data_IF_942198362419
#
_entry.id   IF_942198362419
#
_cell.length_a   1.000
_cell.length_b   1.000
_cell.length_c   1.000
_cell.angle_alpha   90.00
_cell.angle_beta   90.00
_cell.angle_gamma   90.00
#
_symmetry.space_group_name_H-M   'P 1'
#
loop_
_entity.id
_entity.type
_entity.pdbx_description
1 polymer ?
#
# COMPACT_ATOMS: atom_id res chain seq x y z
N UNK A 1 -11.01 -16.40 -42.19
CA UNK A 1 -9.54 -16.90 -41.09
C UNK A 1 -10.58 -17.20 -39.86
N UNK A 2 -11.20 -18.67 -39.14
CA UNK A 2 -10.90 -19.70 -38.80
C UNK A 2 -9.35 -19.71 -37.94
N UNK A 3 -9.72 -20.25 -37.13
CA UNK A 3 -11.29 -20.96 -36.43
C UNK A 3 -10.22 -21.48 -34.57
N UNK A 4 -11.13 -20.73 -33.63
CA UNK A 4 -12.03 -22.01 -33.01
C UNK A 4 -11.03 -23.25 -32.47
N UNK A 5 -11.63 -23.48 -30.95
CA UNK A 5 -11.17 -24.07 -30.03
C UNK A 5 -10.39 -24.04 -29.22
N UNK A 6 -9.94 -24.40 -27.77
CA UNK A 6 -11.10 -25.04 -26.93
C UNK A 6 -10.53 -25.54 -25.77
N UNK A 7 -11.54 -25.35 -24.82
CA UNK A 7 -11.06 -26.10 -23.41
C UNK A 7 -10.41 -27.24 -23.55
N UNK A 8 -9.80 -27.30 -21.91
CA UNK A 8 -9.47 -28.27 -21.26
C UNK A 8 -9.76 -27.75 -20.11
N UNK A 9 -9.79 -28.90 -18.69
CA UNK A 9 -9.97 -28.65 -17.51
C UNK A 9 -8.55 -29.79 -16.58
N UNK A 10 -8.89 -29.53 -15.15
CA UNK A 10 -8.01 -30.62 -14.30
C UNK A 10 -6.87 -29.69 -13.71
N UNK A 11 -8.06 -29.47 -12.30
CA UNK A 11 -6.85 -29.47 -11.13
C UNK A 11 -6.68 -31.00 -10.73
N UNK A 12 -5.42 -30.94 -10.30
CA UNK A 12 -5.64 -31.97 -9.21
C UNK A 12 -4.38 -31.49 -7.85
N UNK A 13 -5.55 -31.37 -6.57
CA UNK A 13 -4.74 -32.26 -5.26
C UNK A 13 -3.80 -31.08 -4.62
N UNK A 14 -4.42 -30.28 -3.95
CA UNK A 14 -3.70 -30.21 -2.25
C UNK A 14 -3.22 -31.02 -1.85
N UNK A 15 -1.43 -31.16 -1.37
CA UNK A 15 -1.52 -32.40 -0.57
C UNK A 15 -1.57 -31.87 0.68
N UNK A 16 -1.91 -32.20 2.11
CA UNK A 16 -1.97 -31.61 3.10
C UNK A 16 -0.35 -31.87 3.80
N UNK A 17 0.25 -30.97 4.39
CA UNK A 17 1.03 -31.33 5.23
C UNK A 17 0.98 -31.54 6.87
N UNK A 18 1.29 -33.40 6.98
CA UNK A 18 1.00 -33.72 7.76
C UNK A 18 2.29 -34.03 8.98
N UNK A 19 2.48 -33.03 9.79
CA UNK A 19 3.64 -33.43 10.44
C UNK A 19 3.25 -34.64 11.19
N UNK A 20 4.03 -35.30 11.38
CA UNK A 20 3.84 -36.27 12.56
C UNK A 20 5.62 -36.64 12.68
N UNK A 21 4.99 -36.72 14.91
CA UNK A 21 5.96 -36.25 15.80
C UNK A 21 6.80 -37.61 15.95
N UNK A 22 7.64 -38.28 15.77
CA UNK A 22 8.22 -39.68 16.00
C UNK A 22 9.61 -39.74 16.87
N UNK A 23 9.60 -40.71 17.58
CA UNK A 23 10.26 -40.52 19.15
C UNK A 23 11.93 -41.33 19.20
N UNK A 24 13.11 -40.85 19.73
CA UNK A 24 14.18 -41.14 19.50
C UNK A 24 14.21 -42.02 21.33
N UNK A 25 14.43 -43.67 20.63
CA UNK A 25 14.97 -45.52 21.98
C UNK A 25 15.43 -45.75 20.99
N UNK A 26 16.77 -45.75 21.50
CA UNK A 26 17.49 -46.64 22.38
C UNK A 26 18.44 -47.92 21.72
N UNK A 27 19.18 -48.04 21.57
CA UNK A 27 19.93 -49.90 21.51
C UNK A 27 19.61 -50.28 22.02
N UNK A 28 19.83 -51.99 21.27
CA UNK A 28 20.85 -52.85 22.30
C UNK A 28 21.50 -54.20 21.28
N UNK A 29 22.87 -54.40 21.86
CA UNK A 29 23.51 -55.20 21.02
C UNK A 29 23.42 -56.70 22.12
N UNK A 30 23.73 -57.48 21.49
CA UNK A 30 23.78 -58.86 22.17
C UNK A 30 22.66 -59.82 22.61
N UNK A 31 22.83 -60.97 21.83
CA UNK A 31 22.53 -61.89 22.60
C UNK A 31 22.87 -63.42 21.54
N UNK A 32 24.03 -64.36 22.13
CA UNK A 32 23.67 -65.94 21.23
C UNK A 32 22.92 -66.62 22.61
N UNK A 33 22.17 -67.63 21.79
CA UNK A 33 22.06 -68.48 22.02
C UNK A 33 20.92 -69.54 21.34
N UNK A 34 21.49 -70.83 21.25
CA UNK A 34 20.56 -72.54 21.28
C UNK A 34 19.49 -72.58 20.20
N UNK A 35 20.02 -73.41 19.48
CA UNK A 35 19.12 -75.37 19.42
C UNK A 35 18.14 -75.09 18.32
N UNK A 36 17.83 -75.81 17.14
CA UNK A 36 16.70 -76.56 16.47
C UNK A 36 17.02 -76.89 15.50
N UNK A 37 17.35 -78.52 15.76
CA UNK A 37 17.77 -79.35 14.11
C UNK A 37 16.52 -79.98 13.31
N UNK A 38 16.60 -80.25 12.43
CA UNK A 38 16.61 -80.78 11.56
C UNK A 38 17.17 -80.96 9.66
N UNK A 39 17.67 -81.42 9.40
CA UNK A 39 17.72 -82.81 8.88
C UNK A 39 16.27 -82.64 7.46
N UNK A 40 17.12 -82.85 6.34
CA UNK A 40 16.85 -84.33 5.41
C UNK A 40 17.83 -83.96 4.48
N UNK A 41 18.44 -84.93 3.14
CA UNK A 41 19.13 -85.33 2.64
C UNK A 41 17.97 -85.74 1.41
N UNK A 42 18.16 -85.24 -0.20
CA UNK A 42 18.22 -85.24 -1.37
C UNK A 42 18.25 -84.52 -2.04
N UNK A 43 18.77 -84.63 -3.70
CA UNK A 43 19.64 -85.52 -4.65
C UNK A 43 19.87 -85.18 -5.63
N UNK A 44 20.50 -85.80 -6.76
CA UNK A 44 20.67 -85.32 -8.19
C UNK A 44 19.58 -85.14 -9.07
N UNK A 45 19.47 -83.70 -9.86
CA UNK A 45 18.34 -83.32 -10.58
C UNK A 45 18.55 -82.65 -11.93
N UNK A 46 19.41 -82.44 -12.97
CA UNK A 46 19.36 -82.00 -14.00
C UNK A 46 18.86 -80.96 -14.49
N UNK A 47 20.41 -80.11 -15.56
CA UNK A 47 19.53 -79.38 -16.54
C UNK A 47 19.25 -77.36 -16.46
N UNK A 48 19.97 -77.27 -17.47
CA UNK A 48 19.87 -76.04 -17.08
C UNK A 48 18.61 -75.71 -18.29
N UNK A 49 18.22 -75.25 -18.11
CA UNK A 49 16.62 -74.00 -18.57
C UNK A 49 16.56 -72.83 -18.22
N UNK A 50 17.86 -72.59 -19.40
CA UNK A 50 18.16 -70.80 -19.58
C UNK A 50 16.95 -70.29 -20.45
N UNK A 51 15.99 -69.94 -19.10
CA UNK A 51 15.17 -68.78 -19.20
C UNK A 51 15.94 -67.87 -19.58
N UNK A 52 15.94 -67.34 -20.70
CA UNK A 52 16.41 -66.55 -21.61
C UNK A 52 15.82 -64.65 -20.39
N UNK A 53 15.79 -64.61 -19.68
CA UNK A 53 15.77 -63.15 -19.02
C UNK A 53 16.45 -62.31 -19.81
N UNK A 54 15.71 -61.24 -21.10
CA UNK A 54 16.10 -60.27 -21.63
C UNK A 54 16.46 -59.41 -20.47
N UNK A 55 17.20 -59.01 -19.72
CA UNK A 55 17.73 -57.96 -19.08
C UNK A 55 18.05 -56.68 -19.45
N UNK A 56 17.10 -56.00 -18.98
CA UNK A 56 17.60 -54.69 -19.74
C UNK A 56 18.84 -54.29 -19.73
N UNK A 57 19.35 -53.46 -21.26
CA UNK A 57 20.85 -53.57 -21.58
C UNK A 57 21.79 -52.55 -20.30
N UNK A 58 22.57 -52.97 -19.81
CA UNK A 58 23.30 -52.35 -18.65
C UNK A 58 23.89 -51.14 -19.64
N UNK A 59 23.81 -50.79 -20.75
CA UNK A 59 24.02 -49.45 -20.97
C UNK A 59 23.15 -48.58 -21.19
N UNK A 60 21.95 -48.79 -21.47
CA UNK A 60 20.90 -48.43 -21.84
C UNK A 60 20.58 -47.50 -20.23
N UNK A 61 20.35 -48.44 -19.11
CA UNK A 61 20.25 -47.55 -17.47
C UNK A 61 20.99 -46.93 -17.20
N UNK A 62 22.26 -47.02 -17.61
CA UNK A 62 23.54 -46.06 -17.69
C UNK A 62 22.89 -44.76 -17.92
N UNK A 63 22.80 -45.21 -19.67
CA UNK A 63 22.85 -43.83 -20.22
C UNK A 63 21.39 -42.74 -19.68
N UNK A 64 20.78 -43.56 -19.44
CA UNK A 64 19.11 -43.00 -18.47
C UNK A 64 19.53 -42.66 -17.23
N UNK A 65 20.27 -43.05 -16.73
CA UNK A 65 21.23 -42.73 -14.79
C UNK A 65 21.85 -41.06 -15.43
N UNK A 66 22.82 -40.93 -16.23
CA UNK A 66 23.60 -40.18 -16.98
C UNK A 66 22.90 -39.03 -16.82
N UNK A 67 21.89 -39.28 -17.83
CA UNK A 67 21.05 -37.75 -18.29
C UNK A 67 19.90 -37.46 -17.45
N UNK A 68 19.50 -38.27 -16.32
CA UNK A 68 18.80 -38.18 -15.24
C UNK A 68 20.13 -36.94 -13.96
N UNK A 69 20.89 -37.34 -14.03
CA UNK A 69 22.22 -36.44 -13.04
C UNK A 69 22.11 -35.05 -14.12
N UNK A 70 22.10 -35.37 -15.07
CA UNK A 70 22.37 -34.07 -16.08
C UNK A 70 21.69 -32.80 -16.23
N UNK A 71 19.75 -33.58 -16.28
CA UNK A 71 19.21 -32.50 -15.70
C UNK A 71 18.60 -32.24 -14.32
N UNK A 72 18.93 -33.15 -13.34
CA UNK A 72 18.91 -32.55 -12.09
C UNK A 72 20.18 -31.88 -11.79
N UNK A 73 21.32 -31.66 -12.61
CA UNK A 73 22.55 -30.49 -12.49
C UNK A 73 22.55 -29.27 -13.21
N UNK A 74 21.37 -29.26 -14.35
CA UNK A 74 20.51 -28.26 -14.99
C UNK A 74 19.63 -27.60 -13.72
N UNK A 75 19.02 -28.63 -13.36
CA UNK A 75 17.30 -27.64 -12.56
C UNK A 75 18.52 -27.54 -11.42
N UNK A 76 19.41 -27.62 -10.47
CA UNK A 76 20.27 -27.17 -8.87
C UNK A 76 20.96 -26.02 -9.60
N UNK A 77 21.43 -25.64 -10.48
CA UNK A 77 21.80 -24.58 -11.24
C UNK A 77 20.69 -23.37 -11.86
N UNK A 78 19.78 -23.64 -12.37
CA UNK A 78 18.58 -22.92 -12.36
C UNK A 78 18.12 -21.88 -11.18
N UNK A 79 18.27 -23.16 -10.32
CA UNK A 79 17.31 -23.24 -9.06
C UNK A 79 18.30 -21.90 -8.17
N UNK A 80 19.35 -21.90 -8.20
CA UNK A 80 20.49 -21.01 -7.53
C UNK A 80 20.73 -19.80 -8.56
N UNK A 81 20.80 -19.81 -9.81
CA UNK A 81 20.78 -18.79 -10.63
C UNK A 81 19.29 -17.80 -10.09
N UNK A 82 17.96 -18.56 -9.81
CA UNK A 82 16.99 -17.70 -9.63
C UNK A 82 16.85 -17.12 -8.35
N UNK A 83 17.25 -18.15 -7.57
CA UNK A 83 18.24 -17.45 -5.93
C UNK A 83 19.12 -16.49 -5.55
N UNK A 84 19.83 -16.09 -6.22
CA UNK A 84 20.87 -15.11 -6.41
C UNK A 84 19.95 -13.69 -7.21
N UNK A 85 18.76 -14.53 -8.24
CA UNK A 85 18.13 -13.53 -8.83
C UNK A 85 17.26 -12.56 -7.74
N UNK A 86 16.80 -13.45 -6.54
CA UNK A 86 15.78 -13.46 -5.64
C UNK A 86 16.24 -12.16 -4.82
N UNK A 87 17.86 -12.99 -4.15
CA UNK A 87 18.22 -11.86 -3.18
C UNK A 87 18.68 -11.03 -3.44
N UNK A 88 19.60 -10.64 -4.95
CA UNK A 88 19.55 -9.29 -5.76
C UNK A 88 18.28 -7.97 -5.50
N UNK A 89 17.44 -8.87 -5.73
CA UNK A 89 15.85 -8.00 -5.98
C UNK A 89 15.06 -7.69 -4.79
N UNK A 90 15.60 -8.58 -3.45
CA UNK A 90 15.11 -8.15 -2.26
C UNK A 90 16.12 -7.01 -1.54
N UNK A 91 17.50 -6.99 -1.81
CA UNK A 91 18.44 -6.32 -1.78
C UNK A 91 18.02 -5.07 -2.41
N UNK A 92 17.62 -4.72 -3.17
CA UNK A 92 17.44 -3.46 -4.24
C UNK A 92 16.18 -2.50 -3.51
N UNK A 93 15.06 -3.76 -3.28
CA UNK A 93 13.93 -3.14 -2.51
C UNK A 93 14.11 -2.55 -1.18
N UNK A 94 15.10 -3.17 -0.48
CA UNK A 94 15.27 -3.10 0.89
C UNK A 94 16.37 -1.61 0.42
N UNK A 95 16.97 -1.36 0.03
CA UNK A 95 17.27 -0.09 -0.39
C UNK A 95 16.76 1.42 -0.47
N UNK A 96 15.54 0.57 -1.83
CA UNK A 96 15.11 1.71 -2.47
C UNK A 96 13.59 2.34 -0.86
N UNK A 97 13.10 1.41 -0.23
CA UNK A 97 12.79 1.21 0.86
C UNK A 97 13.06 2.50 2.32
N UNK A 98 14.77 1.91 2.75
CA UNK A 98 15.66 2.82 3.05
C UNK A 98 15.57 4.19 2.96
N UNK A 99 15.47 4.44 1.86
CA UNK A 99 16.13 5.61 1.21
C UNK A 99 14.65 6.67 0.97
N UNK A 100 13.76 6.22 0.35
CA UNK A 100 12.46 6.41 0.50
C UNK A 100 11.78 6.85 2.08
N UNK A 101 12.21 6.43 3.20
CA UNK A 101 11.92 6.32 4.64
C UNK A 101 12.76 7.61 4.98
N UNK A 102 14.33 7.47 4.49
CA UNK A 102 15.20 8.84 4.65
C UNK A 102 14.40 9.93 4.43
N UNK A 103 14.17 9.80 3.62
CA UNK A 103 13.63 10.87 2.43
C UNK A 103 12.68 11.49 3.51
N UNK A 104 11.55 10.92 3.94
CA UNK A 104 10.24 10.89 4.04
C UNK A 104 10.48 11.64 5.55
N UNK A 105 11.48 11.29 6.26
CA UNK A 105 11.69 11.46 7.70
C UNK A 105 12.45 12.85 7.44
N UNK A 106 13.71 13.47 6.87
CA UNK A 106 14.41 14.21 6.70
C UNK A 106 13.48 15.90 5.77
N UNK A 107 12.08 15.17 5.47
CA UNK A 107 11.00 16.41 5.04
C UNK A 107 9.99 16.38 6.21
N UNK A 108 9.96 15.54 7.01
CA UNK A 108 9.29 15.89 8.23
C UNK A 108 10.09 16.87 8.90
N UNK A 109 11.49 16.38 9.71
CA UNK A 109 12.15 17.13 10.18
C UNK A 109 12.71 18.67 10.16
N UNK A 110 12.68 18.95 8.50
CA UNK A 110 12.65 20.11 8.00
C UNK A 110 11.13 21.36 8.26
N UNK A 111 10.30 20.55 7.92
CA UNK A 111 9.02 21.01 8.08
C UNK A 111 8.08 21.40 9.28
N UNK A 112 9.14 20.33 10.79
CA UNK A 112 9.01 20.51 12.06
C UNK A 112 9.83 21.69 12.36
N UNK A 113 10.84 21.89 12.30
CA UNK A 113 11.77 23.13 11.85
C UNK A 113 11.56 24.70 11.54
N UNK A 114 10.63 24.58 9.92
CA UNK A 114 9.78 26.01 9.45
C UNK A 114 8.71 26.27 10.53
N UNK A 115 8.08 24.82 11.11
CA UNK A 115 6.72 25.44 11.76
C UNK A 115 7.08 25.88 12.91
N UNK A 116 8.27 24.98 13.71
CA UNK A 116 8.70 25.86 15.09
C UNK A 116 9.03 27.20 14.82
N UNK A 117 9.86 27.58 13.64
CA UNK A 117 10.37 28.52 13.44
C UNK A 117 9.86 30.13 13.00
N UNK A 118 8.70 29.14 12.14
CA UNK A 118 6.99 30.48 11.94
C UNK A 118 6.32 30.43 13.21
N UNK A 119 6.33 29.51 14.38
CA UNK A 119 5.51 30.00 15.75
C UNK A 119 6.39 31.08 16.69
N UNK A 120 6.91 31.20 16.95
CA UNK A 120 8.63 31.98 17.26
C UNK A 120 7.99 33.41 16.36
N UNK A 121 8.16 33.43 15.16
CA UNK A 121 7.65 34.96 14.23
C UNK A 121 6.44 35.05 14.51
N UNK A 122 5.41 34.33 14.54
CA UNK A 122 4.22 34.21 15.30
C UNK A 122 3.96 35.47 16.41
N UNK A 123 4.56 34.76 17.64
CA UNK A 123 4.87 35.15 18.79
C UNK A 123 4.93 36.77 18.88
N UNK A 124 6.34 36.61 17.93
CA UNK A 124 7.09 37.88 18.23
C UNK A 124 6.20 39.07 17.72
N UNK A 125 5.68 38.92 16.46
CA UNK A 125 5.24 40.00 15.55
C UNK A 125 3.61 40.27 16.61
N UNK A 126 2.66 39.18 17.08
CA UNK A 126 1.91 39.70 18.00
C UNK A 126 2.40 40.53 19.52
N UNK A 127 3.35 39.88 19.77
CA UNK A 127 3.84 40.97 20.83
C UNK A 127 4.58 42.60 20.61
N UNK A 128 4.78 42.69 18.84
CA UNK A 128 5.33 44.03 18.67
C UNK A 128 3.61 44.78 18.33
N UNK A 129 2.91 43.90 18.20
CA UNK A 129 1.65 44.61 18.14
C UNK A 129 1.16 45.18 19.13
N UNK A 130 0.84 44.49 20.25
CA UNK A 130 0.39 44.51 21.32
C UNK A 130 1.46 45.85 22.25
N UNK A 131 2.71 45.87 22.01
CA UNK A 131 3.55 46.98 22.26
C UNK A 131 3.21 48.41 21.60
N UNK A 132 2.87 48.30 20.29
CA UNK A 132 2.32 49.59 19.81
C UNK A 132 1.01 49.96 20.42
N UNK A 133 0.30 49.45 20.24
CA UNK A 133 -1.22 49.22 21.12
C UNK A 133 -0.75 50.42 22.18
N UNK A 134 0.17 49.70 23.07
CA UNK A 134 0.22 50.33 24.66
C UNK A 134 0.87 51.94 24.36
N UNK A 135 1.92 52.10 23.60
CA UNK A 135 2.64 52.96 22.92
C UNK A 135 1.35 54.09 22.29
N UNK A 136 0.08 53.75 21.16
CA UNK A 136 -0.62 54.75 20.71
C UNK A 136 -1.64 55.37 21.75
N UNK A 137 -1.99 54.24 22.92
CA UNK A 137 -2.67 54.71 23.87
C UNK A 137 -2.30 55.30 25.13
N UNK A 138 -0.74 54.95 25.37
CA UNK A 138 0.12 55.72 26.24
C UNK A 138 -0.04 57.44 25.38
N UNK A 139 0.04 58.02 24.71
CA UNK A 139 0.60 58.87 23.78
C UNK A 139 -1.18 59.43 23.65
N UNK A 140 -2.11 59.01 23.75
CA UNK A 140 -3.30 59.64 23.94
C UNK A 140 -4.64 60.45 25.15
N UNK A 141 -3.36 60.04 25.93
CA UNK A 141 -3.51 60.50 27.42
C UNK A 141 -3.64 62.07 28.12
N UNK A 142 -4.13 62.94 27.11
CA UNK A 142 -4.56 64.38 27.54
C UNK A 142 -5.47 64.67 26.84
N UNK A 143 -6.54 65.64 27.66
CA UNK A 143 -7.91 65.71 27.25
C UNK A 143 -8.92 66.24 26.24
N UNK A 144 -9.61 65.99 25.63
CA UNK A 144 -10.53 66.40 25.05
C UNK A 144 -12.26 65.50 24.83
N UNK A 145 -12.94 66.53 25.33
CA UNK A 145 -14.41 66.31 25.23
C UNK A 145 -14.93 65.97 24.13
N UNK A 146 -15.91 64.66 23.62
CA UNK A 146 -16.78 64.96 22.85
C UNK A 146 -16.85 63.46 21.85
N UNK A 147 -17.82 62.79 21.71
CA UNK A 147 -18.67 61.98 21.27
C UNK A 147 -18.07 61.93 19.86
N UNK A 148 -18.30 60.30 19.47
CA UNK A 148 -19.11 59.81 18.79
C UNK A 148 -18.94 58.49 18.39
N UNK A 149 -20.20 57.72 18.32
CA UNK A 149 -19.60 56.20 17.69
C UNK A 149 -20.69 56.26 16.74
N UNK A 150 -19.39 56.13 15.83
CA UNK A 150 -19.82 55.82 14.49
C UNK A 150 -19.07 54.29 13.65
N UNK A 151 -19.88 53.16 13.94
CA UNK A 151 -20.94 53.24 12.93
C UNK A 151 -20.09 52.72 11.62
N UNK A 152 -19.58 51.16 11.69
CA UNK A 152 -19.29 50.66 9.74
C UNK A 152 -20.27 49.19 9.99
N UNK A 153 -21.62 49.44 9.80
CA UNK A 153 -22.79 49.23 9.44
C UNK A 153 -22.84 48.18 7.97
N UNK A 154 -21.81 47.20 8.13
CA UNK A 154 -22.23 46.31 6.99
C UNK A 154 -23.42 45.69 7.43
N UNK A 155 -24.85 46.19 7.04
CA UNK A 155 -26.14 45.44 7.26
C UNK A 155 -25.90 44.18 6.24
N UNK A 156 -25.74 42.70 7.17
CA UNK A 156 -25.77 41.12 6.11
C UNK A 156 -26.92 41.10 7.44
N UNK A 157 -28.16 41.61 6.69
CA UNK A 157 -29.27 41.14 7.44
C UNK A 157 -29.63 39.49 6.73
N UNK A 158 -29.20 38.55 7.97
CA UNK A 158 -29.23 37.29 7.35
C UNK A 158 -28.97 36.70 8.87
N UNK A 159 -30.07 36.21 9.49
CA UNK A 159 -29.63 35.43 11.35
C UNK A 159 -29.07 33.96 10.72
N UNK A 160 -28.55 33.07 11.11
CA UNK A 160 -27.81 33.31 12.42
C UNK A 160 -26.37 32.89 12.57
N UNK A 161 -25.78 32.60 13.63
CA UNK A 161 -25.97 32.26 15.11
C UNK A 161 -25.07 33.12 16.18
N UNK A 162 -24.82 32.11 17.34
CA UNK A 162 -23.70 32.84 18.49
C UNK A 162 -22.78 32.71 18.43
N UNK A 163 -21.80 33.62 19.11
CA UNK A 163 -20.35 33.42 19.68
C UNK A 163 -19.45 32.56 18.81
N UNK A 164 -19.10 32.33 17.59
CA UNK A 164 -17.93 32.22 17.18
C UNK A 164 -17.27 33.76 16.05
N UNK A 165 -15.93 33.39 16.61
CA UNK A 165 -14.82 34.71 15.68
C UNK A 165 -15.60 34.46 13.97
N UNK A 166 -15.84 35.41 13.74
CA UNK A 166 -16.17 35.82 12.18
C UNK A 166 -14.85 35.43 11.43
N UNK A 167 -13.51 35.18 12.02
CA UNK A 167 -12.61 34.65 11.07
C UNK A 167 -12.63 32.98 10.87
N UNK A 168 -13.47 32.64 11.94
CA UNK A 168 -13.40 30.68 11.56
C UNK A 168 -14.48 30.50 10.62
N UNK A 169 -15.61 31.25 10.67
CA UNK A 169 -16.54 31.27 9.90
C UNK A 169 -16.27 31.51 8.54
N UNK A 170 -15.45 32.50 7.94
CA UNK A 170 -15.24 32.42 6.38
C UNK A 170 -14.08 31.52 6.26
N UNK A 171 -13.31 31.34 7.05
CA UNK A 171 -12.42 29.55 6.86
C UNK A 171 -13.00 28.52 6.34
N UNK A 172 -13.80 28.35 6.94
CA UNK A 172 -14.98 27.63 6.65
C UNK A 172 -15.93 27.19 5.59
N UNK A 173 -16.33 28.46 5.36
CA UNK A 173 -17.00 28.59 4.04
C UNK A 173 -15.54 28.51 2.90
N UNK A 174 -14.39 28.89 2.83
CA UNK A 174 -13.87 28.84 1.83
C UNK A 174 -13.39 27.52 1.30
N UNK A 175 -13.09 26.91 2.48
CA UNK A 175 -13.12 25.04 2.83
C UNK A 175 -14.04 24.73 1.82
N UNK A 176 -15.54 24.85 2.29
CA UNK A 176 -16.21 24.38 1.51
C UNK A 176 -16.58 24.54 0.14
N UNK A 177 -15.95 25.77 -0.40
CA UNK A 177 -16.53 26.45 -1.48
C UNK A 177 -14.59 25.60 -2.37
N UNK A 178 -13.61 25.10 -1.85
CA UNK A 178 -12.65 24.47 -2.29
C UNK A 178 -13.63 22.85 -2.40
N UNK A 179 -13.94 22.24 -1.73
CA UNK A 179 -14.52 20.76 -1.76
C UNK A 179 -15.94 20.98 -3.06
N UNK A 180 -16.43 22.05 -2.81
CA UNK A 180 -17.32 22.24 -3.74
C UNK A 180 -16.90 22.47 -5.50
N UNK A 181 -16.02 23.32 -5.54
CA UNK A 181 -15.45 23.05 -6.18
C UNK A 181 -14.22 22.09 -7.50
N UNK A 182 -14.00 21.31 -6.11
CA UNK A 182 -13.19 20.26 -6.95
C UNK A 182 -14.34 19.02 -7.37
N UNK A 183 -15.94 18.70 -6.55
CA UNK A 183 -16.25 17.72 -7.41
C UNK A 183 -17.24 18.61 -8.61
N UNK A 184 -17.30 19.80 -8.77
CA UNK A 184 -17.69 20.48 -9.84
C UNK A 184 -17.14 20.06 -11.00
N UNK A 185 -15.28 19.86 -10.87
CA UNK A 185 -14.35 19.88 -12.07
C UNK A 185 -14.87 18.55 -12.71
N UNK A 186 -15.47 17.60 -12.00
CA UNK A 186 -16.15 16.63 -12.94
C UNK A 186 -17.36 17.02 -13.77
N UNK A 187 -17.98 17.59 -13.51
CA UNK A 187 -19.04 18.45 -14.33
C UNK A 187 -19.04 19.66 -15.35
N UNK A 188 -17.74 20.33 -14.80
CA UNK A 188 -17.30 21.52 -15.69
C UNK A 188 -15.70 21.08 -15.86
N UNK A 189 -15.36 20.58 -16.77
CA UNK A 189 -14.09 20.21 -16.65
C UNK A 189 -12.46 21.83 -17.32
N UNK A 190 -13.48 22.76 -17.48
CA UNK A 190 -12.99 23.99 -17.86
C UNK A 190 -12.69 24.43 -17.00
N UNK A 191 -12.74 24.35 -15.73
CA UNK A 191 -13.28 25.08 -14.28
C UNK A 191 -11.90 24.81 -13.71
N UNK A 192 -10.59 25.89 -14.33
CA UNK A 192 -9.18 25.79 -13.88
C UNK A 192 -9.27 26.32 -12.44
N UNK A 193 -9.38 25.80 -11.35
CA UNK A 193 -9.58 26.11 -9.69
C UNK A 193 -8.31 26.78 -8.93
N UNK A 194 -7.17 27.05 -9.97
CA UNK A 194 -6.38 27.39 -9.79
C UNK A 194 -6.63 29.35 -9.99
N UNK A 195 -7.49 29.61 -10.74
CA UNK A 195 -7.97 30.41 -10.68
C UNK A 195 -9.22 31.25 -10.22
N UNK A 196 -10.01 30.53 -9.16
CA UNK A 196 -10.83 30.86 -8.78
C UNK A 196 -10.61 31.18 -7.48
N UNK A 197 -11.10 33.00 -6.85
CA UNK A 197 -11.60 32.82 -6.26
C UNK A 197 -12.47 32.53 -5.19
N UNK A 198 -12.30 31.66 -4.02
CA UNK A 198 -13.35 31.16 -2.95
C UNK A 198 -13.72 32.02 -1.78
N UNK A 199 -13.37 33.40 -2.01
CA UNK A 199 -13.80 34.25 -0.92
C UNK A 199 -15.00 34.62 -1.74
N UNK A 200 -14.87 34.52 -2.76
CA UNK A 200 -16.72 35.22 -3.98
C UNK A 200 -17.55 33.96 -3.68
N UNK A 201 -18.45 34.30 -4.70
CA UNK A 201 -19.71 33.63 -4.63
C UNK A 201 -19.99 32.84 -6.25
N UNK A 202 -18.50 33.01 -6.83
CA UNK A 202 -18.68 32.14 -8.02
C UNK A 202 -18.82 30.66 -8.18
N UNK A 203 -18.13 29.86 -7.11
CA UNK A 203 -18.37 28.54 -7.21
C UNK A 203 -20.01 28.33 -6.59
N UNK A 204 -20.60 28.68 -6.29
CA UNK A 204 -22.34 29.21 -5.61
C UNK A 204 -22.73 29.49 -6.73
N UNK A 205 -22.12 29.98 -7.79
CA UNK A 205 -23.46 30.52 -9.41
C UNK A 205 -22.63 29.50 -10.47
N UNK A 206 -21.50 28.63 -10.55
CA UNK A 206 -21.10 27.86 -11.02
C UNK A 206 -22.20 26.36 -10.47
N UNK A 207 -21.74 26.33 -9.31
CA UNK A 207 -23.12 25.46 -8.78
C UNK A 207 -24.49 25.79 -9.29
N UNK A 208 -25.06 26.67 -9.07
CA UNK A 208 -26.49 26.78 -9.40
C UNK A 208 -26.52 26.82 -10.43
N UNK A 209 -25.93 27.59 -11.49
CA UNK A 209 -26.05 26.97 -13.19
C UNK A 209 -25.86 25.44 -13.95
N UNK A 210 -25.23 25.00 -12.75
CA UNK A 210 -25.39 23.44 -12.57
C UNK A 210 -26.21 22.60 -12.91
N UNK A 211 -26.87 22.84 -11.60
CA UNK A 211 -28.05 22.43 -11.48
C UNK A 211 -29.02 22.63 -11.70
N UNK A 212 -29.05 23.61 -12.71
CA UNK A 212 -30.32 24.76 -13.67
C UNK A 212 -30.19 23.37 -14.45
N UNK A 213 -29.06 23.46 -15.12
CA UNK A 213 -28.47 22.29 -16.41
C UNK A 213 -29.31 20.60 -16.52
N UNK A 214 -29.14 20.25 -14.50
CA UNK A 214 -28.98 18.76 -14.39
C UNK A 214 -30.63 18.85 -14.82
N UNK A 215 -31.37 19.92 -13.72
CA UNK A 215 -33.32 19.99 -13.76
C UNK A 215 -33.47 19.90 -15.04
N UNK A 216 -33.18 21.32 -16.25
CA UNK A 216 -33.51 20.90 -17.60
C UNK A 216 -33.24 20.25 -17.81
N UNK A 217 -32.29 19.26 -18.02
CA UNK A 217 -32.41 17.91 -18.58
C UNK A 217 -33.43 17.04 -18.36
N UNK A 218 -33.68 16.57 -16.97
CA UNK A 218 -34.47 15.86 -16.53
C UNK A 218 -36.38 15.69 -16.85
N UNK A 219 -36.65 16.96 -17.35
CA UNK A 219 -37.67 17.15 -17.88
C UNK A 219 -37.91 17.04 -19.05
N UNK A 220 -37.05 17.06 -20.27
CA UNK A 220 -36.72 16.61 -21.79
C UNK A 220 -36.97 15.21 -21.80
N UNK A 221 -36.99 14.54 -20.79
CA UNK A 221 -36.54 12.75 -20.66
C UNK A 221 -38.29 12.17 -20.00
N UNK A 222 -39.02 13.05 -19.97
CA UNK A 222 -40.66 12.38 -19.47
C UNK A 222 -41.51 12.22 -20.47
#
# INVERSE_FOLDING_TARGET
MASRNGSNPDLPIAREIKLERGDRVVNQEGNTLSNGVAHMESDEGAGPSSSVQQYPNIDEVQKQQDKLVELMQETAQERDALKEQLKLLTSQLEDMQSRLQKQSQAKLDILEEEKSTLAVQCEELKLRMEQQKENAQSSARSPTTGTNTDDWNLNLSGSCFSSIPLSGCVFSLIELRQNVGRLLVSRVPALDLAQVNFECNVIDEILEQVLAEISSHRDVSQ
#
